data_IF_407396925595
#
_entry.id   IF_407396925595
#
_cell.length_a   1.000
_cell.length_b   1.000
_cell.length_c   1.000
_cell.angle_alpha   90.00
_cell.angle_beta   90.00
_cell.angle_gamma   90.00
#
_symmetry.space_group_name_H-M   'P 1'
#
loop_
_entity.id
_entity.type
_entity.pdbx_description
1 polymer ?
#
# COMPACT_ATOMS: atom_id res chain seq x y z
N UNK A 1 5.67 0.81 3.24
CA UNK A 1 4.85 0.29 1.94
C UNK A 1 6.12 -0.38 1.30
N UNK A 2 6.54 -2.03 1.05
CA UNK A 2 7.14 -2.68 0.43
C UNK A 2 8.06 -2.31 -0.99
N UNK A 3 7.20 -1.78 -1.87
CA UNK A 3 7.82 -1.10 -3.36
C UNK A 3 7.12 0.16 -3.87
N UNK A 4 7.77 0.84 -4.67
CA UNK A 4 6.72 1.72 -5.08
C UNK A 4 6.16 1.96 -6.51
N UNK A 5 5.10 2.64 -6.56
CA UNK A 5 4.89 2.92 -8.47
C UNK A 5 5.97 3.64 -9.01
N UNK A 6 5.47 3.12 -10.13
CA UNK A 6 6.07 4.24 -11.40
C UNK A 6 5.80 5.70 -11.44
N UNK A 7 6.63 6.70 -11.29
CA UNK A 7 6.13 7.73 -11.00
C UNK A 7 5.28 8.11 -12.79
N UNK A 8 5.73 7.61 -13.31
CA UNK A 8 5.06 7.74 -15.20
C UNK A 8 3.46 7.61 -15.01
N UNK A 9 3.10 6.51 -13.97
CA UNK A 9 1.74 5.98 -13.80
C UNK A 9 0.91 7.48 -13.26
N UNK A 10 1.40 8.06 -12.93
CA UNK A 10 0.58 9.59 -12.33
C UNK A 10 0.95 10.56 -13.76
N UNK A 11 1.28 10.43 -14.85
CA UNK A 11 1.46 11.68 -15.77
C UNK A 11 0.19 12.29 -16.07
N UNK A 12 -0.68 11.17 -16.40
CA UNK A 12 -1.96 11.76 -17.37
C UNK A 12 -2.98 12.81 -16.14
N UNK A 13 -2.25 13.66 -15.76
CA UNK A 13 -2.80 14.20 -14.42
C UNK A 13 -3.84 15.53 -15.44
N UNK A 14 -3.79 15.60 -16.19
CA UNK A 14 -4.20 16.87 -16.86
C UNK A 14 -5.59 17.27 -16.79
N UNK A 15 -5.97 16.44 -16.48
CA UNK A 15 -7.87 16.98 -15.70
C UNK A 15 -7.15 17.72 -14.56
N UNK A 16 -7.09 17.27 -13.51
CA UNK A 16 -6.46 17.81 -12.58
C UNK A 16 -5.63 18.91 -12.67
N UNK A 17 -4.73 18.89 -13.49
CA UNK A 17 -3.80 20.32 -13.66
C UNK A 17 -4.35 21.43 -14.52
N UNK A 18 -5.33 21.33 -15.47
CA UNK A 18 -6.68 22.54 -15.53
C UNK A 18 -7.72 22.54 -14.73
N UNK A 19 -8.12 22.11 -13.90
CA UNK A 19 -9.09 22.21 -12.81
C UNK A 19 -7.71 23.30 -11.80
N UNK A 20 -6.90 23.04 -11.02
CA UNK A 20 -6.01 23.68 -10.96
C UNK A 20 -5.98 25.09 -11.40
N UNK A 21 -6.11 25.13 -12.58
CA UNK A 21 -5.39 26.37 -13.65
C UNK A 21 -6.88 27.35 -13.47
N UNK A 22 -8.00 26.45 -13.64
CA UNK A 22 -9.24 27.69 -13.32
C UNK A 22 -9.33 27.78 -11.91
N UNK A 23 -9.75 26.86 -10.96
CA UNK A 23 -9.19 27.34 -10.06
C UNK A 23 -8.65 28.51 -8.93
N UNK A 24 -7.73 28.79 -9.20
CA UNK A 24 -6.48 30.08 -9.41
C UNK A 24 -7.08 30.81 -9.96
N UNK A 25 -7.15 31.20 -10.96
CA UNK A 25 -8.25 32.31 -11.49
C UNK A 25 -9.25 32.76 -10.48
N UNK A 26 -10.27 31.81 -9.76
CA UNK A 26 -11.31 31.83 -9.12
C UNK A 26 -11.22 32.70 -7.70
N UNK A 27 -9.57 31.84 -7.38
CA UNK A 27 -9.14 32.37 -5.97
C UNK A 27 -8.06 33.72 -6.22
N UNK A 28 -7.56 33.89 -7.32
CA UNK A 28 -6.71 35.05 -7.67
C UNK A 28 -8.07 36.34 -7.51
N UNK A 29 -9.08 36.24 -7.55
CA UNK A 29 -10.41 36.71 -7.72
C UNK A 29 -10.70 38.16 -9.04
N UNK A 30 -10.86 36.88 -10.15
CA UNK A 30 -10.73 37.18 -11.93
C UNK A 30 -11.87 37.58 -11.95
N UNK A 31 -12.17 37.98 -12.83
CA UNK A 31 -13.69 39.38 -13.41
C UNK A 31 -14.74 37.57 -14.05
N UNK A 32 -13.72 36.89 -14.99
CA UNK A 32 -14.50 35.88 -15.74
C UNK A 32 -13.68 34.87 -15.75
N UNK A 33 -13.17 34.21 -14.38
CA UNK A 33 -12.86 33.12 -14.31
C UNK A 33 -12.40 31.78 -15.33
N UNK A 34 -13.90 31.79 -15.56
CA UNK A 34 -14.22 30.73 -17.08
C UNK A 34 -13.81 31.15 -18.30
N UNK A 35 -13.63 31.99 -18.58
CA UNK A 35 -13.16 32.79 -19.74
C UNK A 35 -12.56 31.67 -20.40
N UNK A 36 -13.05 31.21 -21.46
CA UNK A 36 -11.88 30.13 -22.32
C UNK A 36 -11.65 28.92 -21.81
N UNK A 37 -12.50 28.84 -20.80
CA UNK A 37 -12.32 27.39 -19.58
C UNK A 37 -11.36 26.37 -20.31
N UNK A 38 -11.57 25.92 -21.72
CA UNK A 38 -11.03 24.42 -22.57
C UNK A 38 -9.67 24.66 -22.73
N UNK A 39 -9.23 26.12 -22.66
CA UNK A 39 -7.94 27.01 -23.36
C UNK A 39 -6.67 25.96 -22.27
N UNK A 40 -7.16 25.62 -20.96
CA UNK A 40 -6.21 25.36 -19.86
C UNK A 40 -6.27 23.83 -19.99
N UNK A 41 -6.91 22.98 -20.67
CA UNK A 41 -6.50 21.28 -21.14
C UNK A 41 -5.77 21.15 -22.27
N UNK A 42 -5.40 20.52 -22.51
CA UNK A 42 -4.47 19.57 -23.60
C UNK A 42 -5.55 19.73 -25.31
N UNK A 43 -4.66 20.27 -26.16
CA UNK A 43 -5.48 20.55 -27.50
C UNK A 43 -6.40 18.94 -27.62
N UNK A 44 -5.97 18.06 -27.49
CA UNK A 44 -6.42 16.40 -28.28
C UNK A 44 -7.63 16.51 -27.02
N UNK A 45 -7.63 16.96 -25.90
CA UNK A 45 -8.75 16.62 -24.31
C UNK A 45 -9.94 17.52 -24.37
N UNK A 46 -9.55 18.51 -25.49
CA UNK A 46 -10.59 19.36 -25.14
C UNK A 46 -11.99 19.30 -25.73
N UNK A 47 -12.12 18.22 -27.03
CA UNK A 47 -13.39 17.51 -27.09
C UNK A 47 -14.12 16.65 -26.02
N UNK A 48 -13.22 15.49 -25.62
CA UNK A 48 -13.79 14.68 -24.42
C UNK A 48 -13.91 15.75 -23.33
N UNK A 49 -13.57 16.63 -22.70
CA UNK A 49 -14.04 17.29 -21.45
C UNK A 49 -14.84 18.23 -21.62
N UNK A 50 -15.36 19.07 -23.18
CA UNK A 50 -16.26 19.92 -22.98
C UNK A 50 -17.46 18.74 -23.21
N UNK A 51 -17.45 17.66 -23.43
CA UNK A 51 -18.86 16.36 -23.21
C UNK A 51 -18.76 16.19 -21.85
N UNK A 52 -18.17 16.81 -20.78
CA UNK A 52 -18.62 16.54 -19.24
C UNK A 52 -19.19 17.39 -18.65
N UNK A 53 -19.98 17.74 -19.27
CA UNK A 53 -20.83 18.75 -18.66
C UNK A 53 -21.12 19.07 -17.02
N UNK A 54 -21.15 18.12 -16.52
CA UNK A 54 -21.07 17.87 -15.49
C UNK A 54 -19.83 18.84 -14.57
N UNK A 55 -18.82 18.62 -15.08
CA UNK A 55 -17.37 19.09 -14.39
C UNK A 55 -17.82 21.08 -14.86
N UNK A 56 -18.18 21.37 -15.89
CA UNK A 56 -18.31 22.46 -16.14
C UNK A 56 -19.75 23.31 -15.29
N UNK A 57 -20.62 22.73 -14.82
CA UNK A 57 -21.40 22.87 -13.91
C UNK A 57 -20.90 23.02 -12.25
N UNK A 58 -20.45 22.28 -12.08
CA UNK A 58 -19.47 21.98 -10.62
C UNK A 58 -18.11 22.96 -10.60
N UNK A 59 -17.82 23.51 -11.74
CA UNK A 59 -16.49 24.49 -11.80
C UNK A 59 -17.35 26.08 -11.68
N UNK A 60 -18.65 26.11 -12.41
CA UNK A 60 -20.00 27.27 -12.51
C UNK A 60 -19.80 27.67 -11.41
N UNK A 61 -20.48 26.15 -10.48
CA UNK A 61 -21.63 26.57 -8.91
C UNK A 61 -19.81 27.03 -8.05
N UNK A 62 -18.46 26.55 -8.24
CA UNK A 62 -17.62 27.40 -7.30
C UNK A 62 -17.23 28.31 -7.76
N UNK A 63 -17.03 28.80 -8.99
CA UNK A 63 -17.08 30.36 -9.03
C UNK A 63 -17.89 31.33 -8.74
N UNK A 64 -19.14 31.23 -8.86
CA UNK A 64 -20.28 32.10 -8.39
C UNK A 64 -20.29 31.93 -6.75
N UNK A 65 -19.47 31.22 -6.50
CA UNK A 65 -19.83 31.14 -4.70
C UNK A 65 -18.42 31.76 -4.24
N UNK A 66 -17.49 31.37 -5.38
CA UNK A 66 -16.36 32.21 -4.88
C UNK A 66 -15.86 33.24 -5.12
N UNK A 67 -16.49 34.30 -5.95
CA UNK A 67 -16.81 35.59 -6.10
C UNK A 67 -17.50 36.01 -4.90
N UNK A 68 -18.19 35.48 -4.35
CA UNK A 68 -18.74 35.88 -2.80
C UNK A 68 -18.27 36.07 -1.45
N UNK A 69 -16.98 35.53 -1.65
CA UNK A 69 -16.12 35.59 -0.52
C UNK A 69 -15.19 36.37 -0.71
N UNK A 70 -14.63 37.08 0.59
CA UNK A 70 -13.55 38.21 0.71
C UNK A 70 -12.72 37.63 -0.11
N UNK A 71 -11.63 39.20 -0.08
CA UNK A 71 -10.11 38.50 -1.18
C UNK A 71 -9.06 38.12 0.16
N UNK A 72 -9.55 38.05 1.33
CA UNK A 72 -9.08 37.25 2.47
C UNK A 72 -9.16 35.68 2.42
N UNK A 73 -10.44 35.25 2.28
CA UNK A 73 -11.04 33.82 2.39
C UNK A 73 -10.36 33.36 1.13
N UNK A 74 -10.32 33.87 -0.09
CA UNK A 74 -9.82 33.00 -1.61
C UNK A 74 -8.64 32.99 -1.68
N UNK A 75 -7.64 33.98 -0.85
CA UNK A 75 -6.29 33.56 -0.88
C UNK A 75 -5.98 32.70 0.22
N UNK A 76 -6.53 32.16 1.13
CA UNK A 76 -7.04 31.41 1.76
C UNK A 76 -6.85 29.81 1.51
N UNK A 77 -7.92 30.11 0.79
CA UNK A 77 -8.17 28.75 -0.13
C UNK A 77 -7.28 28.45 -0.83
N UNK A 78 -6.63 29.57 -2.18
CA UNK A 78 -5.63 29.26 -3.04
C UNK A 78 -4.50 28.70 -2.17
N UNK A 79 -3.80 28.81 -1.04
CA UNK A 79 -3.13 28.31 0.07
C UNK A 79 -3.48 26.92 0.23
N UNK A 80 -4.77 26.89 0.88
CA UNK A 80 -4.98 25.49 0.91
C UNK A 80 -4.81 24.47 0.00
N UNK A 81 -5.61 25.05 -1.50
CA UNK A 81 -5.72 24.11 -2.47
C UNK A 81 -4.10 23.68 -2.52
N UNK A 82 -3.07 25.01 -2.91
CA UNK A 82 -1.65 24.43 -3.00
C UNK A 82 -0.86 23.74 -2.37
N UNK A 83 -1.03 23.75 -1.12
CA UNK A 83 -0.39 22.80 0.01
C UNK A 83 -1.09 21.68 -0.56
N UNK A 84 -2.24 21.25 -0.57
CA UNK A 84 -2.29 20.04 -0.49
C UNK A 84 -1.99 19.17 -2.07
N UNK A 85 -1.69 19.69 -2.95
CA UNK A 85 -1.12 19.59 -4.25
C UNK A 85 0.61 19.81 -4.19
N UNK A 86 1.20 19.98 -3.21
CA UNK A 86 2.39 19.80 -3.41
C UNK A 86 3.21 18.43 -2.96
N UNK A 87 2.80 17.52 -3.87
CA UNK A 87 3.31 16.36 -4.05
C UNK A 87 4.70 16.13 -4.28
N UNK A 88 5.87 15.40 -3.66
CA UNK A 88 5.42 14.64 -2.58
C UNK A 88 5.65 15.57 -1.47
N UNK A 89 6.08 16.55 -1.22
CA UNK A 89 6.80 17.51 -0.15
C UNK A 89 5.69 17.48 0.95
N UNK A 90 4.45 17.22 0.54
CA UNK A 90 3.63 17.77 1.49
C UNK A 90 3.66 16.31 2.59
N UNK A 91 4.12 15.14 2.25
CA UNK A 91 4.38 13.99 3.12
C UNK A 91 5.73 14.43 4.35
N UNK A 92 6.41 15.42 4.01
CA UNK A 92 7.07 15.73 5.33
C UNK A 92 6.48 16.95 6.21
N UNK A 93 6.61 16.57 7.43
CA UNK A 93 5.93 17.39 8.61
C UNK A 93 6.44 18.92 8.69
N UNK A 94 7.63 19.04 7.62
CA UNK A 94 8.29 20.68 7.95
C UNK A 94 7.57 21.47 6.82
N UNK A 95 7.56 20.63 5.93
CA UNK A 95 6.50 21.24 4.41
C UNK A 95 4.80 22.04 5.12
N UNK A 96 4.69 23.34 4.84
CA UNK A 96 3.46 24.03 5.06
C UNK A 96 2.37 23.49 4.16
N UNK A 97 1.35 22.19 5.26
CA UNK A 97 -0.21 22.11 5.12
C UNK A 97 -0.92 23.28 5.72
N UNK A 98 -1.85 24.00 4.74
CA UNK A 98 -2.83 25.10 4.75
C UNK A 98 -3.81 24.77 5.36
N UNK A 99 -4.28 24.88 6.42
CA UNK A 99 -5.68 24.31 7.29
C UNK A 99 -6.41 24.63 6.37
N UNK A 100 -7.87 23.72 6.34
CA UNK A 100 -8.94 24.41 5.38
C UNK A 100 -9.29 25.48 6.10
N UNK A 101 -9.54 26.61 5.41
CA UNK A 101 -10.39 28.07 5.78
C UNK A 101 -11.75 27.99 6.25
N UNK A 102 -11.86 28.67 7.37
CA UNK A 102 -13.11 28.73 7.75
C UNK A 102 -14.02 29.54 6.95
N UNK A 103 -15.04 28.76 6.27
CA UNK A 103 -16.23 29.26 5.12
C UNK A 103 -17.47 28.89 4.94
N UNK A 104 -18.24 29.24 4.33
CA UNK A 104 -19.65 28.91 4.16
C UNK A 104 -19.57 27.62 4.12
N UNK A 105 -20.17 26.59 4.26
CA UNK A 105 -20.57 25.45 4.44
C UNK A 105 -21.06 25.04 2.86
N UNK A 106 -21.77 25.98 2.33
CA UNK A 106 -22.02 25.60 0.96
C UNK A 106 -21.09 25.76 -0.20
N UNK A 107 -20.04 26.51 0.27
CA UNK A 107 -18.87 26.65 -0.58
C UNK A 107 -17.55 25.34 -0.37
N UNK A 108 -17.69 25.13 1.19
CA UNK A 108 -16.84 23.91 1.10
C UNK A 108 -17.54 22.82 0.41
N UNK A 109 -18.83 22.28 0.17
CA UNK A 109 -19.41 21.65 -0.59
C UNK A 109 -19.15 21.59 -1.86
N UNK A 110 -19.45 22.84 -2.61
CA UNK A 110 -18.99 23.14 -3.87
C UNK A 110 -18.15 22.61 -4.12
N UNK A 111 -16.71 22.92 -3.97
CA UNK A 111 -15.64 22.31 -3.65
C UNK A 111 -15.51 20.73 -4.07
N UNK A 112 -15.94 20.05 -2.47
CA UNK A 112 -16.13 18.76 -2.68
C UNK A 112 -17.44 18.17 -3.83
N UNK A 113 -18.02 18.75 -4.14
CA UNK A 113 -18.91 18.23 -5.83
C UNK A 113 -17.66 18.16 -6.91
N UNK A 114 -16.74 19.48 -6.95
CA UNK A 114 -16.39 19.69 -8.21
C UNK A 114 -15.59 18.70 -8.33
N UNK A 115 -14.53 18.10 -7.11
CA UNK A 115 -13.79 17.01 -7.12
C UNK A 115 -14.36 15.68 -6.98
N UNK A 116 -15.48 15.48 -6.19
CA UNK A 116 -16.00 13.88 -6.45
C UNK A 116 -16.49 13.82 -8.38
N UNK A 117 -17.18 15.14 -8.89
CA UNK A 117 -17.53 14.82 -10.31
C UNK A 117 -15.98 14.53 -11.15
N UNK A 118 -15.16 15.36 -10.65
CA UNK A 118 -13.47 15.02 -11.52
C UNK A 118 -13.07 13.60 -11.37
N UNK A 119 -13.54 13.36 -9.89
CA UNK A 119 -12.80 11.58 -9.86
C UNK A 119 -13.71 10.80 -10.16
N UNK A 120 -14.65 10.79 -10.56
CA UNK A 120 -15.52 9.85 -11.44
C UNK A 120 -15.69 10.01 -12.98
N UNK A 121 -15.08 11.31 -13.17
CA UNK A 121 -15.30 11.34 -14.79
C UNK A 121 -14.16 10.77 -15.20
N UNK A 122 -12.52 10.78 -14.73
CA UNK A 122 -11.46 9.55 -14.27
C UNK A 122 -11.85 8.18 -15.46
N UNK A 123 -12.45 7.80 -14.87
CA UNK A 123 -13.23 6.26 -15.17
C UNK A 123 -13.79 6.05 -16.27
N UNK A 124 -15.13 7.99 -16.95
CA UNK A 124 -15.45 7.64 -17.81
C UNK A 124 -14.32 8.29 -19.01
N UNK A 125 -13.25 8.59 -18.65
CA UNK A 125 -12.38 8.90 -19.72
C UNK A 125 -11.16 7.81 -19.58
N UNK A 126 -11.39 6.88 -19.10
CA UNK A 126 -10.16 5.74 -19.35
C UNK A 126 -9.01 5.52 -18.64
N UNK A 127 -8.46 7.54 -17.85
CA UNK A 127 -7.46 7.67 -17.06
C UNK A 127 -6.97 6.52 -15.91
N UNK A 128 -8.24 6.25 -15.44
CA UNK A 128 -8.17 5.54 -14.08
C UNK A 128 -7.71 3.66 -14.41
N UNK A 129 -8.14 3.49 -15.73
CA UNK A 129 -7.58 2.10 -16.22
C UNK A 129 -6.41 1.94 -17.00
N UNK A 130 -6.20 3.42 -17.31
CA UNK A 130 -4.82 3.26 -18.24
C UNK A 130 -2.99 3.59 -17.03
N UNK A 131 -4.02 4.38 -16.07
CA UNK A 131 -3.38 4.56 -14.53
C UNK A 131 -3.15 3.00 -14.12
N UNK A 132 -3.76 2.34 -13.85
CA UNK A 132 -4.10 0.90 -13.32
C UNK A 132 -3.45 -0.09 -14.17
N UNK A 133 -3.48 0.01 -15.53
CA UNK A 133 -2.76 -1.03 -16.44
C UNK A 133 -0.94 -0.70 -15.92
N UNK A 134 -0.66 0.45 -15.96
CA UNK A 134 0.54 1.07 -16.00
C UNK A 134 1.55 0.47 -14.35
N UNK A 135 0.61 0.85 -13.58
CA UNK A 135 1.07 0.44 -12.18
C UNK A 135 0.90 -1.04 -11.89
N UNK A 136 -0.04 -2.02 -12.72
CA UNK A 136 -0.16 -3.18 -12.54
C UNK A 136 1.20 -3.96 -13.53
N UNK A 137 1.32 -3.70 -14.41
CA UNK A 137 2.25 -3.91 -15.16
C UNK A 137 3.97 -3.85 -14.45
N UNK A 138 3.81 -2.69 -13.45
CA UNK A 138 5.27 -3.06 -12.73
C UNK A 138 5.12 -3.57 -11.18
N UNK A 139 4.15 -3.83 -11.16
CA UNK A 139 4.07 -4.38 -9.53
C UNK A 139 4.59 -5.90 -9.90
N UNK A 140 5.81 -6.01 -8.62
CA UNK A 140 6.28 -7.08 -8.28
C UNK A 140 5.61 -8.34 -7.80
N UNK A 141 5.26 -9.57 -8.05
CA UNK A 141 4.13 -10.52 -8.01
C UNK A 141 2.93 -10.41 -8.59
N UNK A 142 2.43 -9.11 -8.89
CA UNK A 142 0.93 -8.57 -8.64
C UNK A 142 0.38 -8.52 -7.29
N UNK A 143 1.09 -8.47 -6.59
CA UNK A 143 0.65 -8.16 -4.93
C UNK A 143 0.29 -6.42 -4.19
N UNK A 144 -0.06 -6.37 -3.72
CA UNK A 144 -0.36 -4.85 -2.69
C UNK A 144 0.97 -4.59 -2.02
N UNK A 145 1.12 -3.19 -2.62
CA UNK A 145 2.60 -2.90 -2.44
C UNK A 145 2.49 -2.26 -0.65
N UNK A 146 1.19 -2.35 -0.33
CA UNK A 146 1.23 -1.53 0.80
C UNK A 146 1.11 -2.90 2.45
N UNK A 147 0.92 -4.01 1.90
CA UNK A 147 0.78 -4.95 2.79
C UNK A 147 2.00 -6.34 2.22
N UNK A 148 1.77 -6.80 0.81
CA UNK A 148 2.48 -7.21 0.08
C UNK A 148 1.77 -9.11 0.48
N UNK A 149 0.60 -9.01 0.89
CA UNK A 149 -0.04 -10.27 0.94
C UNK A 149 -1.62 -10.20 0.22
N UNK A 150 -2.14 -9.13 -0.06
CA UNK A 150 -3.02 -9.56 -1.00
C UNK A 150 -2.80 -9.33 -2.57
N UNK A 151 -3.39 -10.35 -3.13
CA UNK A 151 -3.04 -10.27 -4.99
C UNK A 151 -3.78 -9.25 -5.27
N UNK A 152 -3.42 -8.24 -6.35
CA UNK A 152 -4.31 -7.61 -6.99
C UNK A 152 -4.93 -8.05 -8.29
N UNK A 153 -5.94 -7.83 -8.68
CA UNK A 153 -6.66 -8.11 -9.74
C UNK A 153 -5.93 -7.91 -10.88
N UNK A 154 -6.40 -8.53 -12.39
CA UNK A 154 -5.39 -8.18 -13.60
C UNK A 154 -6.57 -6.65 -13.89
N UNK A 155 -5.52 -6.20 -14.60
CA UNK A 155 -6.50 -4.99 -15.63
C UNK A 155 -7.03 -5.55 -16.85
N UNK A 156 -7.63 -6.49 -17.11
CA UNK A 156 -8.32 -7.24 -17.79
C UNK A 156 -9.84 -6.46 -17.37
N UNK A 157 -11.39 -5.88 -18.41
CA UNK A 157 -11.99 -5.65 -18.45
C UNK A 157 -13.11 -6.58 -17.83
N UNK A 158 -13.24 -7.92 -17.97
CA UNK A 158 -13.91 -8.74 -17.02
C UNK A 158 -13.65 -9.10 -15.83
N UNK A 159 -12.53 -8.48 -15.48
CA UNK A 159 -12.46 -8.83 -13.78
C UNK A 159 -12.55 -7.68 -13.44
N UNK A 160 -13.34 -8.07 -11.78
CA UNK A 160 -12.96 -6.16 -11.38
C UNK A 160 -12.09 -6.19 -10.49
N UNK A 161 -11.54 -4.88 -11.06
CA UNK A 161 -10.08 -4.84 -10.24
C UNK A 161 -10.34 -3.77 -9.01
N UNK A 162 -9.58 -3.82 -8.09
CA UNK A 162 -9.45 -2.67 -7.58
C UNK A 162 -9.63 -1.20 -7.37
N UNK A 163 -10.61 -0.70 -6.25
CA UNK A 163 -10.36 0.58 -6.39
C UNK A 163 -9.20 1.62 -6.26
N UNK A 164 -9.75 2.28 -7.22
CA UNK A 164 -8.69 3.71 -7.15
C UNK A 164 -8.69 4.33 -6.09
N UNK A 165 -8.63 4.08 -5.05
CA UNK A 165 -9.38 4.94 -3.66
C UNK A 165 -7.93 6.16 -3.33
N UNK A 166 -7.90 7.15 -2.41
CA UNK A 166 -7.48 8.44 -2.41
C UNK A 166 -6.51 7.74 -1.47
N UNK A 167 -5.40 8.43 -1.63
CA UNK A 167 -4.27 8.01 -0.29
C UNK A 167 -3.97 9.11 0.64
N UNK A 168 -4.44 10.47 0.23
CA UNK A 168 -4.95 11.28 1.36
C UNK A 168 -6.48 11.65 0.92
N UNK A 169 -7.42 11.32 1.81
CA UNK A 169 -8.56 10.99 1.81
C UNK A 169 -9.64 12.17 1.37
N UNK A 170 -10.45 11.80 0.48
CA UNK A 170 -10.34 13.36 -0.28
C UNK A 170 -11.99 14.04 0.55
N UNK A 171 -12.15 13.39 1.55
CA UNK A 171 -13.15 14.30 2.64
C UNK A 171 -12.17 15.34 3.33
N UNK A 172 -10.63 15.25 3.54
CA UNK A 172 -10.17 16.13 4.43
C UNK A 172 -8.80 16.67 3.30
N UNK A 173 -8.91 16.61 2.06
CA UNK A 173 -7.88 16.66 1.42
C UNK A 173 -8.56 17.18 -0.15
N UNK A 174 -9.61 17.50 0.09
CA UNK A 174 -10.81 17.68 -1.08
C UNK A 174 -10.38 18.43 -2.42
N UNK A 175 -8.72 19.32 -2.19
CA UNK A 175 -8.05 19.74 -3.65
C UNK A 175 -7.74 18.52 -4.60
N UNK A 176 -6.63 17.54 -3.55
CA UNK A 176 -5.97 16.20 -3.90
C UNK A 176 -7.02 15.12 -4.36
N UNK A 177 -7.75 15.21 -4.74
CA UNK A 177 -8.90 14.10 -4.56
C UNK A 177 -9.23 13.78 -6.07
N UNK A 178 -8.34 14.57 -7.13
CA UNK A 178 -8.87 14.19 -8.73
C UNK A 178 -7.36 13.99 -9.30
N UNK A 179 -6.41 14.25 -8.50
CA UNK A 179 -4.88 14.51 -8.59
C UNK A 179 -4.36 12.93 -8.79
N UNK A 180 -3.68 12.28 -9.84
CA UNK A 180 -3.28 11.04 -10.25
C UNK A 180 -2.11 10.19 -9.03
N UNK A 181 -1.73 11.36 -8.76
CA UNK A 181 -0.42 11.37 -7.31
C UNK A 181 -0.69 10.83 -6.35
N UNK A 182 -2.52 11.41 -5.98
CA UNK A 182 -3.04 10.82 -4.90
C UNK A 182 -3.80 9.57 -4.85
N UNK A 183 -3.79 9.10 -6.38
CA UNK A 183 -4.86 7.89 -6.67
C UNK A 183 -4.31 6.95 -6.30
N UNK A 184 -3.46 5.79 -5.74
CA UNK A 184 -2.60 5.02 -5.69
C UNK A 184 -3.42 3.38 -5.26
N UNK A 185 -3.64 2.63 -6.12
CA UNK A 185 -4.23 1.50 -6.41
C UNK A 185 -3.88 0.78 -5.06
N UNK A 186 -4.74 -0.03 -4.33
CA UNK A 186 -4.35 -0.83 -2.97
C UNK A 186 -5.32 -2.01 -2.83
N UNK A 187 -4.57 -3.01 -2.25
CA UNK A 187 -5.31 -4.47 -1.62
C UNK A 187 -6.84 -3.79 -1.16
N UNK A 188 -8.24 -4.77 -1.49
CA UNK A 188 -9.19 -4.47 -0.68
C UNK A 188 -9.12 -4.16 0.28
N UNK A 189 -8.86 -4.58 1.22
CA UNK A 189 -8.65 -5.02 2.99
C UNK A 189 -7.87 -3.64 3.38
N UNK A 190 -6.53 -3.61 2.49
CA UNK A 190 -5.50 -2.39 2.68
C UNK A 190 -6.58 -0.72 2.70
N UNK A 191 -7.64 -0.81 1.49
CA UNK A 191 -8.44 0.32 1.47
C UNK A 191 -9.34 0.21 2.59
N UNK A 192 -10.12 -0.86 1.77
CA UNK A 192 -11.53 -1.11 2.70
C UNK A 192 -11.56 -1.24 4.22
N UNK A 193 -10.65 -1.71 5.25
CA UNK A 193 -10.76 -2.25 6.22
C UNK A 193 -9.84 -1.38 7.23
N UNK A 194 -8.73 -1.34 6.64
CA UNK A 194 -7.61 -0.73 7.50
C UNK A 194 -7.17 0.76 7.33
N UNK A 195 -6.72 1.22 5.45
CA UNK A 195 -6.65 3.07 5.78
C UNK A 195 -7.95 3.40 5.75
N UNK A 196 -9.32 2.98 5.38
CA UNK A 196 -10.63 4.30 5.35
C UNK A 196 -10.15 5.42 5.51
N UNK A 197 -10.74 6.60 6.20
CA UNK A 197 -10.46 7.56 6.13
C UNK A 197 -9.39 8.26 7.15
N UNK A 198 -8.54 6.97 7.42
CA UNK A 198 -7.41 7.62 8.68
C UNK A 198 -6.29 8.76 7.96
N UNK A 199 -5.75 9.72 8.78
CA UNK A 199 -5.16 10.51 7.93
C UNK A 199 -3.54 10.14 7.53
N UNK A 200 -3.20 9.96 6.64
CA UNK A 200 -1.53 9.79 5.68
C UNK A 200 -0.95 11.32 6.74
N UNK A 201 -1.09 12.34 7.08
CA UNK A 201 -0.37 13.61 7.20
C UNK A 201 -0.69 13.58 8.99
N UNK A 202 -1.30 13.91 9.28
CA UNK A 202 -1.65 13.91 10.66
C UNK A 202 -1.82 11.98 11.98
N UNK A 203 -2.05 12.33 12.78
CA UNK A 203 -2.06 11.15 13.98
C UNK A 203 -3.15 11.35 14.87
N UNK A 204 -3.48 10.64 15.63
CA UNK A 204 -4.98 10.96 15.58
C UNK A 204 -4.79 11.99 17.41
N UNK A 205 -3.92 12.61 17.37
CA UNK A 205 -3.91 14.08 18.00
C UNK A 205 -3.92 15.30 16.89
N UNK A 206 -3.41 14.83 15.61
CA UNK A 206 -3.71 16.12 14.47
C UNK A 206 -2.27 16.77 14.41
N UNK A 207 -1.42 15.95 14.62
CA UNK A 207 0.26 16.70 14.73
C UNK A 207 0.31 15.81 13.72
N UNK A 208 1.46 16.69 12.68
CA UNK A 208 2.01 16.08 11.61
C UNK A 208 2.87 15.59 11.49
N UNK A 209 2.87 14.22 10.36
CA UNK A 209 3.85 13.07 10.81
C UNK A 209 3.79 12.63 9.18
N UNK A 210 5.25 11.96 8.85
CA UNK A 210 6.01 11.47 7.91
C UNK A 210 5.31 10.45 7.19
N UNK A 211 4.75 10.28 5.78
CA UNK A 211 4.50 8.86 5.70
C UNK A 211 5.14 8.72 4.41
N UNK A 212 5.12 7.37 3.40
CA UNK A 212 5.68 6.77 2.49
C UNK A 212 4.99 7.67 1.16
N UNK A 213 5.91 8.24 -0.05
CA UNK A 213 5.16 8.18 -1.34
C UNK A 213 4.86 6.76 -1.83
N UNK A 214 3.89 6.61 -2.46
CA UNK A 214 3.47 5.65 -3.10
C UNK A 214 4.15 5.74 -4.37
N UNK A 215 4.06 6.81 -5.17
CA UNK A 215 5.19 7.29 -6.21
C UNK A 215 6.52 7.47 -5.82
N UNK A 216 6.93 7.21 -5.32
CA UNK A 216 8.81 7.73 -4.36
C UNK A 216 9.37 6.50 -4.62
N UNK A 217 10.49 6.62 -3.75
CA UNK A 217 11.59 5.44 -3.36
C UNK A 217 12.08 4.75 -2.64
N UNK A 218 11.07 5.17 -1.53
CA UNK A 218 11.48 5.08 0.04
C UNK A 218 10.64 3.75 0.49
N UNK A 219 11.18 2.47 0.54
CA UNK A 219 10.55 1.53 1.14
C UNK A 219 10.81 0.74 2.36
N UNK A 220 9.87 0.09 2.69
CA UNK A 220 10.08 -1.03 4.01
C UNK A 220 10.79 -2.35 3.36
N UNK A 221 11.54 -2.50 4.41
CA UNK A 221 12.04 -4.07 4.00
C UNK A 221 11.46 -5.02 5.79
N UNK A 222 11.21 -6.14 5.63
CA UNK A 222 10.87 -7.17 6.57
C UNK A 222 12.04 -8.08 7.23
N UNK A 223 12.68 -7.75 8.16
CA UNK A 223 12.97 -8.88 9.03
C UNK A 223 12.12 -9.83 10.17
N UNK A 224 12.38 -10.79 10.12
CA UNK A 224 12.49 -11.87 11.72
C UNK A 224 13.23 -12.14 12.20
N UNK A 225 14.61 -11.76 12.15
CA UNK A 225 15.85 -12.43 12.59
C UNK A 225 16.02 -12.47 14.13
N UNK A 226 15.38 -11.24 14.82
CA UNK A 226 15.35 -11.66 16.29
C UNK A 226 13.98 -12.05 16.91
N UNK A 227 13.41 -12.91 16.57
CA UNK A 227 12.14 -13.86 16.84
C UNK A 227 13.00 -14.80 17.50
N UNK A 228 11.92 -15.44 18.54
CA UNK A 228 12.76 -16.78 19.31
C UNK A 228 11.62 -17.81 18.50
N UNK A 229 12.50 -18.22 18.09
CA UNK A 229 11.62 -19.84 17.26
C UNK A 229 10.35 -20.98 18.56
N UNK A 230 11.06 -21.17 19.89
CA UNK A 230 10.31 -21.81 20.31
C UNK A 230 9.74 -21.10 21.33
N UNK A 231 9.61 -19.95 21.72
CA UNK A 231 9.10 -19.58 22.91
C UNK A 231 7.53 -18.48 22.70
N UNK A 232 6.97 -18.84 21.38
CA UNK A 232 6.07 -18.56 21.11
C UNK A 232 4.52 -18.95 22.38
N UNK A 233 3.32 -18.95 21.21
CA UNK A 233 2.16 -19.76 22.01
C UNK A 233 2.44 -21.14 21.14
N UNK A 234 1.51 -21.85 21.91
CA UNK A 234 1.46 -23.21 21.44
C UNK A 234 -0.20 -22.85 20.46
N UNK A 235 -0.12 -23.77 19.25
CA UNK A 235 -0.90 -24.08 18.26
C UNK A 235 -0.97 -25.50 17.75
N UNK A 236 -2.13 -25.85 17.44
CA UNK A 236 -1.79 -27.22 17.14
C UNK A 236 -0.65 -28.45 17.53
N UNK A 237 -0.78 -28.57 18.51
CA UNK A 237 0.61 -29.48 19.05
C UNK A 237 1.96 -28.45 18.65
N UNK A 238 2.16 -27.26 18.13
CA UNK A 238 3.50 -26.75 17.80
C UNK A 238 3.77 -25.46 18.31
N UNK A 239 4.76 -25.50 19.18
CA UNK A 239 5.12 -24.27 19.16
C UNK A 239 5.26 -22.96 18.20
N UNK A 240 4.75 -22.08 18.26
CA UNK A 240 5.04 -20.80 17.37
C UNK A 240 5.90 -19.98 17.69
N UNK A 241 6.86 -19.70 17.00
CA UNK A 241 7.92 -18.19 17.36
C UNK A 241 7.77 -17.21 17.91
N UNK A 242 7.75 -16.77 19.01
CA UNK A 242 7.53 -15.58 19.24
C UNK A 242 7.92 -14.52 18.59
N UNK A 243 7.13 -14.03 17.56
CA UNK A 243 7.79 -12.88 16.77
C UNK A 243 7.78 -11.96 16.77
N UNK A 244 9.00 -11.49 16.15
CA UNK A 244 9.52 -10.16 16.33
C UNK A 244 9.53 -9.66 15.22
N UNK A 245 8.84 -8.79 14.97
CA UNK A 245 8.17 -8.12 13.37
C UNK A 245 8.53 -7.27 13.13
N UNK A 246 10.37 -7.10 12.76
CA UNK A 246 11.06 -6.16 12.61
C UNK A 246 10.81 -5.39 10.93
N UNK A 247 10.15 -4.29 10.69
CA UNK A 247 10.32 -3.32 10.00
C UNK A 247 11.66 -2.59 9.23
N UNK A 248 12.29 -2.44 8.39
CA UNK A 248 13.52 -2.08 8.05
C UNK A 248 13.12 -0.60 7.90
N UNK A 249 14.01 0.26 7.97
CA UNK A 249 13.74 1.31 6.83
C UNK A 249 13.57 2.69 7.48
N UNK A 250 13.07 3.90 7.20
CA UNK A 250 12.98 4.93 8.00
C UNK A 250 11.40 4.80 8.72
N UNK A 251 12.02 4.79 10.44
CA UNK A 251 11.42 5.29 11.51
C UNK A 251 10.11 5.56 11.34
N UNK A 252 9.96 6.93 11.12
CA UNK A 252 8.61 7.83 10.99
C UNK A 252 7.88 6.84 9.71
N UNK A 253 8.19 6.82 8.71
CA UNK A 253 7.43 6.50 7.58
C UNK A 253 6.49 4.98 8.02
N UNK A 254 7.78 4.12 8.56
CA UNK A 254 7.23 2.91 9.22
C UNK A 254 5.97 2.91 10.21
N UNK A 255 6.05 4.07 11.30
CA UNK A 255 5.46 4.16 12.44
C UNK A 255 4.16 4.33 11.72
N UNK A 256 3.90 5.68 10.89
CA UNK A 256 3.09 5.69 10.03
C UNK A 256 2.54 4.60 9.17
N UNK A 257 3.13 3.92 8.79
CA UNK A 257 2.61 2.64 7.87
C UNK A 257 2.50 1.30 8.38
N UNK A 258 2.52 0.96 9.94
CA UNK A 258 2.08 -0.04 10.60
C UNK A 258 1.03 0.92 11.02
N UNK A 259 0.48 1.67 11.55
CA UNK A 259 -0.54 2.43 12.44
C UNK A 259 -1.16 2.57 11.79
N UNK A 260 -1.67 2.81 10.53
CA UNK A 260 -2.63 2.97 9.40
C UNK A 260 -2.70 1.09 8.25
N UNK A 261 -2.27 0.23 8.41
CA UNK A 261 -2.53 -0.87 7.51
C UNK A 261 -2.24 -2.25 8.62
N UNK A 262 -2.30 -1.62 9.33
CA UNK A 262 -1.61 -2.62 10.85
C UNK A 262 -0.97 -3.71 10.77
N UNK A 263 -0.06 -3.57 9.83
CA UNK A 263 1.14 -4.22 9.11
C UNK A 263 1.81 -6.11 10.05
N UNK A 264 2.51 -5.31 11.44
CA UNK A 264 2.95 -6.37 12.16
C UNK A 264 1.72 -7.01 12.57
N UNK A 265 0.13 -6.99 12.86
CA UNK A 265 -1.04 -7.58 13.49
C UNK A 265 -1.02 -8.47 12.27
N UNK A 266 -1.41 -7.85 11.07
CA UNK A 266 -1.64 -8.40 9.77
C UNK A 266 -0.77 -9.64 9.28
N UNK A 267 0.89 -9.37 9.44
CA UNK A 267 1.75 -10.42 8.68
C UNK A 267 1.54 -11.38 10.30
N UNK A 268 1.66 -10.96 11.54
CA UNK A 268 1.53 -12.05 12.56
C UNK A 268 0.52 -13.32 12.55
N UNK A 269 -1.03 -12.57 12.31
CA UNK A 269 -2.34 -13.74 12.46
C UNK A 269 -2.33 -14.03 11.58
N UNK A 270 -2.17 -13.33 9.83
CA UNK A 270 -2.96 -13.72 9.20
C UNK A 270 -1.99 -14.76 8.04
N UNK A 271 -0.87 -14.62 8.54
CA UNK A 271 0.15 -15.20 7.47
C UNK A 271 1.10 -15.67 8.55
N UNK A 272 1.93 -15.55 9.42
CA UNK A 272 2.99 -16.18 10.25
C UNK A 272 2.21 -17.19 11.02
N UNK A 273 1.42 -16.86 12.09
CA UNK A 273 1.01 -17.96 12.68
C UNK A 273 0.00 -19.41 12.66
N UNK A 274 -0.38 -18.61 10.90
CA UNK A 274 -1.36 -19.19 10.42
C UNK A 274 -0.99 -20.23 9.51
N UNK A 275 0.58 -20.15 8.94
CA UNK A 275 1.21 -20.87 7.87
C UNK A 275 2.42 -21.77 8.40
N UNK A 276 2.97 -21.16 9.70
CA UNK A 276 4.27 -21.62 9.74
C UNK A 276 4.69 -23.04 10.31
N UNK A 277 3.29 -23.68 10.60
CA UNK A 277 3.39 -24.91 10.83
C UNK A 277 3.75 -25.78 9.21
N UNK A 278 3.01 -25.23 8.33
CA UNK A 278 2.63 -25.93 6.91
C UNK A 278 3.95 -25.34 6.65
N UNK A 279 4.60 -24.57 6.42
CA UNK A 279 5.92 -24.16 5.51
C UNK A 279 6.80 -25.43 6.44
N UNK A 280 6.70 -25.53 7.79
CA UNK A 280 7.57 -26.79 7.80
C UNK A 280 7.31 -28.23 7.58
N UNK A 281 5.76 -28.43 7.12
CA UNK A 281 5.83 -29.49 6.97
C UNK A 281 6.27 -29.64 5.46
N UNK A 282 6.08 -28.80 4.64
CA UNK A 282 6.61 -28.60 3.24
C UNK A 282 8.31 -29.14 2.88
N UNK A 283 9.04 -28.28 4.06
CA UNK A 283 10.07 -28.60 4.54
C UNK A 283 10.37 -30.26 4.47
N UNK A 284 9.88 -30.53 5.73
CA UNK A 284 9.92 -32.00 5.59
C UNK A 284 9.66 -33.01 4.70
N UNK A 285 8.89 -32.84 3.85
CA UNK A 285 8.00 -33.62 3.23
C UNK A 285 9.02 -33.49 1.65
N UNK A 286 9.52 -32.42 1.23
CA UNK A 286 10.90 -31.90 0.46
C UNK A 286 11.87 -32.52 0.86
N UNK A 287 12.51 -32.51 1.96
CA UNK A 287 14.06 -32.64 2.38
C UNK A 287 13.97 -34.46 2.66
N UNK A 288 12.86 -35.27 2.58
CA UNK A 288 12.48 -36.94 2.56
C UNK A 288 13.22 -36.98 1.36
N UNK A 289 12.47 -36.45 0.20
CA UNK A 289 13.05 -36.84 -1.23
C UNK A 289 14.59 -36.38 -1.88
N UNK A 290 14.90 -35.56 -0.87
CA UNK A 290 16.12 -34.61 -1.80
C UNK A 290 17.42 -34.92 -0.90
N UNK A 291 17.26 -35.42 -0.15
CA UNK A 291 18.34 -35.77 1.00
C UNK A 291 18.69 -36.59 2.32
N UNK A 292 18.99 -37.51 2.55
CA UNK A 292 18.84 -38.13 3.82
C UNK A 292 19.38 -36.82 5.74
N UNK A 293 18.49 -37.32 6.19
CA UNK A 293 17.99 -36.48 6.99
C UNK A 293 19.18 -35.86 7.97
N UNK A 294 19.14 -34.73 7.93
CA UNK A 294 21.00 -33.97 8.63
C UNK A 294 20.53 -34.37 9.51
N UNK A 295 22.05 -34.93 10.25
CA UNK A 295 22.47 -35.11 11.84
C UNK A 295 23.47 -34.14 12.38
N UNK A 296 23.91 -33.26 11.54
CA UNK A 296 24.98 -32.23 12.23
C UNK A 296 24.18 -30.86 12.25
N UNK A 297 24.48 -29.74 12.66
CA UNK A 297 24.11 -28.38 12.60
C UNK A 297 24.53 -27.53 10.75
N UNK A 298 25.33 -28.05 10.78
CA UNK A 298 25.83 -28.24 8.97
C UNK A 298 25.49 -28.62 7.89
N UNK A 299 24.82 -29.88 8.05
CA UNK A 299 24.10 -30.28 7.37
C UNK A 299 22.24 -30.04 7.21
N UNK A 300 22.38 -29.59 8.17
CA UNK A 300 20.89 -28.92 8.25
C UNK A 300 20.85 -27.68 7.95
N UNK A 301 21.96 -26.32 7.83
CA UNK A 301 22.03 -25.05 7.74
C UNK A 301 22.12 -25.48 6.16
N UNK A 302 23.05 -26.28 5.74
CA UNK A 302 22.87 -26.57 4.09
C UNK A 302 21.71 -26.92 3.58
N UNK A 303 20.82 -27.63 3.92
CA UNK A 303 19.82 -28.48 3.55
C UNK A 303 18.68 -27.41 3.14
N UNK A 304 18.44 -26.31 4.32
CA UNK A 304 17.77 -25.08 4.83
C UNK A 304 18.21 -24.35 3.74
N UNK A 305 19.61 -23.89 3.30
CA UNK A 305 19.61 -22.95 2.35
C UNK A 305 19.24 -23.35 0.82
N UNK A 306 19.28 -24.80 0.54
CA UNK A 306 19.08 -25.16 -0.68
C UNK A 306 16.99 -25.44 -0.28
N UNK A 307 16.69 -25.91 0.19
CA UNK A 307 15.01 -25.70 -0.11
C UNK A 307 14.61 -24.22 0.13
N UNK A 308 15.18 -23.26 0.54
CA UNK A 308 15.51 -21.53 0.00
C UNK A 308 15.62 -21.26 -1.59
N UNK A 309 16.40 -22.19 -1.75
CA UNK A 309 16.64 -21.01 -3.42
C UNK A 309 16.23 -22.26 -4.54
N UNK A 310 16.17 -23.62 -4.01
CA UNK A 310 15.16 -24.48 -5.08
C UNK A 310 13.33 -24.39 -5.18
N UNK A 311 13.10 -24.13 -3.71
CA UNK A 311 11.43 -24.09 -3.56
C UNK A 311 10.98 -22.83 -3.41
N UNK A 312 11.59 -21.74 -2.37
CA UNK A 312 10.90 -20.69 -1.96
C UNK A 312 11.08 -19.05 -3.05
N UNK A 313 12.56 -19.61 -3.65
CA UNK A 313 12.94 -18.84 -4.44
C UNK A 313 13.20 -17.27 -3.91
N UNK A 314 13.43 -16.40 -4.77
CA UNK A 314 13.46 -14.85 -4.48
C UNK A 314 12.28 -13.46 -4.71
N UNK A 315 11.17 -14.16 -4.34
CA UNK A 315 9.98 -13.32 -4.93
C UNK A 315 9.16 -12.81 -3.67
N UNK A 316 8.65 -11.31 -4.13
CA UNK A 316 7.71 -10.61 -3.29
C UNK A 316 6.19 -11.73 -2.87
N UNK A 317 6.28 -12.71 -3.49
CA UNK A 317 5.42 -13.63 -2.87
C UNK A 317 4.93 -14.36 -2.14
N UNK A 318 6.84 -14.78 -1.95
CA UNK A 318 7.00 -15.57 -0.56
C UNK A 318 7.50 -14.82 0.76
N UNK A 319 7.87 -14.00 0.64
CA UNK A 319 8.52 -12.12 1.28
C UNK A 319 8.98 -12.94 3.03
N UNK A 320 7.56 -13.30 3.51
CA UNK A 320 7.23 -13.61 4.98
C UNK A 320 7.54 -15.14 5.12
N UNK A 321 7.72 -16.06 4.16
CA UNK A 321 8.80 -17.67 4.23
C UNK A 321 10.06 -17.07 3.59
N UNK A 322 10.48 -16.44 3.41
CA UNK A 322 11.89 -16.09 2.90
C UNK A 322 12.81 -16.03 4.22
N UNK A 323 11.80 -14.96 5.27
CA UNK A 323 12.37 -14.30 6.04
C UNK A 323 12.30 -14.61 7.23
N UNK A 324 10.81 -16.06 7.15
CA UNK A 324 10.94 -17.15 7.96
C UNK A 324 12.58 -17.81 8.40
N UNK A 325 12.33 -18.49 7.12
CA UNK A 325 13.63 -19.32 6.62
C UNK A 325 14.71 -19.18 7.17
N UNK A 326 15.12 -17.68 7.06
CA UNK A 326 16.25 -16.83 7.37
C UNK A 326 16.56 -17.00 8.74
N UNK A 327 15.13 -16.34 9.68
CA UNK A 327 15.18 -16.34 10.77
C UNK A 327 15.56 -17.65 11.65
N UNK A 328 15.24 -18.93 11.13
CA UNK A 328 15.81 -20.12 11.46
C UNK A 328 17.07 -20.55 11.28
N UNK A 329 17.95 -20.09 9.80
CA UNK A 329 19.12 -20.51 9.57
C UNK A 329 19.80 -19.52 10.81
N UNK A 330 19.43 -18.04 10.57
CA UNK A 330 20.31 -17.64 11.65
C UNK A 330 20.63 -17.96 13.01
N UNK A 331 19.16 -18.44 13.48
CA UNK A 331 19.11 -19.22 15.11
C UNK A 331 19.68 -20.76 15.20
N UNK A 332 19.73 -20.96 14.05
CA UNK A 332 21.09 -22.40 13.87
C UNK A 332 22.15 -22.08 14.27
N UNK A 333 22.85 -20.45 13.39
CA UNK A 333 24.29 -20.68 13.16
C UNK A 333 24.58 -20.01 14.34
N UNK A 334 24.16 -18.67 14.51
CA UNK A 334 24.26 -17.78 15.67
C UNK A 334 23.68 -17.35 16.96
N UNK A 335 22.32 -17.73 17.31
CA UNK A 335 21.00 -18.01 18.32
C UNK A 335 22.02 -18.23 19.48
N UNK A 336 21.67 -18.09 20.41
CA UNK A 336 21.99 -18.31 22.32
C UNK A 336 20.95 -19.50 22.55
N UNK A 337 19.90 -19.90 21.18
CA UNK A 337 19.21 -21.05 21.26
C UNK A 337 19.80 -21.89 20.38
N UNK A 338 21.14 -22.05 19.67
CA UNK A 338 20.88 -22.63 18.76
C UNK A 338 21.28 -24.19 18.74
N UNK A 339 21.80 -24.59 19.88
CA UNK A 339 21.83 -26.30 20.08
C UNK A 339 20.16 -26.47 20.27
N UNK A 340 19.28 -26.07 21.03
CA UNK A 340 18.03 -26.45 21.10
C UNK A 340 17.01 -25.95 19.59
N UNK A 341 17.15 -25.08 18.87
CA UNK A 341 16.80 -25.01 17.52
C UNK A 341 17.62 -26.14 16.28
N UNK A 342 18.57 -26.32 16.76
CA UNK A 342 19.30 -27.03 15.73
C UNK A 342 18.24 -28.59 16.00
N UNK A 343 18.69 -29.04 16.89
CA UNK A 343 18.09 -30.38 17.36
C UNK A 343 16.39 -29.92 17.53
N UNK A 344 15.64 -29.41 17.12
CA UNK A 344 14.85 -29.72 17.21
C UNK A 344 13.62 -29.69 15.96
N UNK A 345 14.81 -28.66 14.79
CA UNK A 345 14.62 -29.16 13.38
C UNK A 345 15.25 -30.33 12.50
N UNK A 346 16.07 -30.82 13.47
CA UNK A 346 16.40 -32.00 12.98
C UNK A 346 15.59 -33.08 13.49
N UNK A 347 15.04 -33.20 14.52
CA UNK A 347 13.79 -34.25 14.97
C UNK A 347 12.65 -33.92 14.08
N UNK A 348 12.05 -32.64 14.02
CA UNK A 348 11.19 -32.66 13.14
C UNK A 348 11.64 -33.13 11.57
N UNK A 349 12.73 -33.30 10.63
CA UNK A 349 12.93 -33.50 9.47
C UNK A 349 13.40 -35.31 9.62
N UNK A 350 13.41 -36.00 11.01
CA UNK A 350 13.60 -37.24 11.31
C UNK A 350 12.51 -38.13 11.15
N UNK A 351 12.90 -39.58 10.11
CA UNK A 351 11.34 -40.41 10.21
C UNK A 351 10.74 -40.54 11.12
N UNK A 352 11.81 -40.85 12.85
CA UNK A 352 11.13 -41.18 13.96
C UNK A 352 9.90 -40.06 14.44
N UNK A 353 10.19 -38.95 14.43
CA UNK A 353 9.57 -37.68 14.89
C UNK A 353 9.05 -36.57 13.82
N UNK A 354 8.64 -36.57 12.86
CA UNK A 354 8.09 -36.07 11.77
C UNK A 354 7.23 -36.23 10.48
N UNK A 355 6.29 -36.58 10.36
CA UNK A 355 5.72 -36.31 8.73
C UNK A 355 5.52 -38.01 8.00
N UNK A 356 5.89 -38.73 8.65
CA UNK A 356 5.25 -40.28 8.49
C UNK A 356 4.28 -41.31 9.39
N UNK A 357 3.20 -40.36 9.62
CA UNK A 357 1.97 -41.62 9.83
C UNK A 357 0.87 -41.51 9.48
N UNK A 358 0.71 -40.89 8.00
CA UNK A 358 -0.42 -41.32 7.54
C UNK A 358 -0.58 -42.80 7.09
N UNK A 359 -1.91 -43.62 7.51
CA UNK A 359 -1.77 -44.97 7.08
C UNK A 359 -1.65 -44.46 5.58
N UNK A 360 -1.50 -45.78 4.58
CA UNK A 360 -1.20 -45.91 3.65
C UNK A 360 -3.10 -46.58 3.43
N UNK A 361 -4.10 -45.74 3.36
CA UNK A 361 -5.44 -46.08 3.34
C UNK A 361 -6.09 -45.13 2.62
N UNK A 362 -6.56 -44.53 1.51
CA UNK A 362 -7.35 -43.45 0.57
C UNK A 362 -6.65 -43.90 -0.48
N UNK A 363 -6.67 -44.63 -1.80
CA UNK A 363 -6.83 -44.47 -3.09
C UNK A 363 -7.35 -46.00 -3.74
N UNK A 364 -8.76 -45.77 -2.77
CA UNK A 364 -9.84 -46.45 -3.34
C UNK A 364 -11.11 -45.87 -3.23
N UNK A 365 -11.85 -44.78 -3.82
CA UNK A 365 -12.87 -44.80 -3.36
C UNK A 365 -13.24 -43.40 -4.58
#
# INVERSE_FOLDING_TARGET
MLFCYPIEAASENWLHDGLMTLLTRVFAGDADPLANWLAVFPLDKRAEIARKRSILTALEAVAARGARLSAKRRAAYLACMQSQNQLPAIFEPAEALSDTPDGPAAFSRAVANLFDVAFKALASLGVRDRQYAQVYAAMPAHICPFCGIEPMSSPDPRIPRESLDHYLSSSQYPFAAANLRNLAPAGNRCNSSHKLAVDMLRDAGGVRRRCFDPFGQLVAGVSLINSSPLEGSVEKMTVLPAWQIDLLGDLDLIATWDDVYKIRTRYRLNILDAEFRHWLDHLANWAVKEAEPPTTQGELIALLNRYRQAVIGDGFADFLKIATFEMLVHHCENGAASDRVTAWLIGLLSPETGAAAFPDDAVAA
#
